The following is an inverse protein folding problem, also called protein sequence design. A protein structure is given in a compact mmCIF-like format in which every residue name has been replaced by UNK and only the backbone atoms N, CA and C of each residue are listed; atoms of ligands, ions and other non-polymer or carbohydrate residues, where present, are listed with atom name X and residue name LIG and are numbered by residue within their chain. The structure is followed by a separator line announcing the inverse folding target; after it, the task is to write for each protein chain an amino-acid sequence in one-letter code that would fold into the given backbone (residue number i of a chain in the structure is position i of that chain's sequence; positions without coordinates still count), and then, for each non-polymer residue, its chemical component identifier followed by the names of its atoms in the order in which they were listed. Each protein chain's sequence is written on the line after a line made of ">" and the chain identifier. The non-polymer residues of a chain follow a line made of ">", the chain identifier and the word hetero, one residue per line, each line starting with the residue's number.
data_IF_244868717752
#
_entry.id   IF_244868717752
#
_cell.length_a   1.000
_cell.length_b   1.000
_cell.length_c   1.000
_cell.angle_alpha   90.00
_cell.angle_beta   90.00
_cell.angle_gamma   90.00
#
_symmetry.space_group_name_H-M   'P 1'
#
loop_
_entity.id
_entity.type
_entity.pdbx_description
1 polymer ?
#
# COMPACT_ATOMS: atom_id res chain seq x y z
N UNK A 1 -28.47 12.23 21.98
CA UNK A 1 -27.35 12.34 21.13
C UNK A 1 -26.39 11.08 20.50
N UNK A 2 -26.58 10.28 19.59
CA UNK A 2 -25.71 8.97 19.16
C UNK A 2 -24.58 9.24 18.98
N UNK A 3 -23.56 8.86 19.91
CA UNK A 3 -22.48 9.06 20.20
C UNK A 3 -21.81 8.06 19.34
N UNK A 4 -21.75 7.75 18.26
CA UNK A 4 -20.92 7.23 17.05
C UNK A 4 -19.38 7.14 17.53
N UNK A 5 -18.97 6.17 18.35
CA UNK A 5 -17.75 6.05 19.03
C UNK A 5 -16.02 5.89 17.85
N UNK A 6 -16.67 5.87 17.00
CA UNK A 6 -15.77 5.44 15.44
C UNK A 6 -15.29 6.68 14.47
N UNK A 7 -14.73 7.25 14.40
CA UNK A 7 -14.55 7.90 13.36
C UNK A 7 -14.47 6.77 11.79
N UNK A 8 -15.51 6.50 11.50
CA UNK A 8 -15.70 5.63 9.98
C UNK A 8 -15.13 6.44 9.12
N UNK A 9 -15.07 7.62 8.95
CA UNK A 9 -14.94 8.54 7.90
C UNK A 9 -13.28 8.50 7.81
N UNK A 10 -12.79 8.47 9.07
CA UNK A 10 -11.08 8.43 9.26
C UNK A 10 -10.80 7.21 8.53
N UNK A 11 -11.58 6.17 8.94
CA UNK A 11 -11.41 4.35 8.24
C UNK A 11 -11.02 4.88 6.61
N UNK A 12 -12.48 5.58 6.35
CA UNK A 12 -12.14 5.50 4.53
C UNK A 12 -11.36 5.99 3.70
N UNK A 13 -10.57 7.36 4.44
CA UNK A 13 -9.60 8.21 4.24
C UNK A 13 -8.56 7.24 4.42
N UNK A 14 -8.35 6.75 5.26
CA UNK A 14 -7.16 5.94 5.78
C UNK A 14 -6.94 4.78 4.46
N UNK A 15 -8.13 3.86 3.90
CA UNK A 15 -7.84 3.21 2.58
C UNK A 15 -7.54 3.87 1.53
N UNK A 16 -7.84 4.93 1.46
CA UNK A 16 -7.92 5.72 -0.24
C UNK A 16 -6.20 6.49 0.24
N UNK A 17 -6.04 6.76 1.21
CA UNK A 17 -4.18 7.08 1.17
C UNK A 17 -3.37 6.23 0.49
N UNK A 18 -3.98 4.52 1.23
CA UNK A 18 -3.19 3.32 1.11
C UNK A 18 -3.32 3.89 -0.61
N UNK A 19 -4.25 3.67 -1.12
CA UNK A 19 -4.59 3.61 -2.26
C UNK A 19 -3.51 4.24 -3.01
N UNK A 20 -3.72 5.79 -2.40
CA UNK A 20 -2.66 6.86 -3.20
C UNK A 20 -1.34 6.08 -3.43
N UNK A 21 -0.74 5.98 -1.96
CA UNK A 21 0.72 5.43 -1.93
C UNK A 21 0.91 4.13 -2.84
N UNK A 22 0.21 3.43 -2.55
CA UNK A 22 0.40 2.20 -3.41
C UNK A 22 0.62 2.41 -5.14
N UNK A 23 -0.22 3.39 -5.54
CA UNK A 23 -0.16 4.15 -6.81
C UNK A 23 1.33 4.93 -7.35
N UNK A 24 1.52 5.60 -5.92
CA UNK A 24 2.94 6.94 -6.17
C UNK A 24 4.18 5.54 -6.14
N UNK A 25 3.92 4.85 -5.19
CA UNK A 25 5.40 3.84 -5.30
C UNK A 25 5.63 3.48 -6.63
N UNK A 26 4.48 2.89 -6.94
CA UNK A 26 4.34 2.13 -8.39
C UNK A 26 5.15 2.81 -9.65
N UNK A 27 4.45 4.12 -9.52
CA UNK A 27 5.07 5.24 -10.57
C UNK A 27 6.84 5.67 -10.29
N UNK A 28 7.16 5.86 -8.78
CA UNK A 28 8.73 6.01 -8.56
C UNK A 28 9.42 4.71 -8.78
N UNK A 29 8.82 3.62 -9.02
CA UNK A 29 9.46 2.70 -9.57
C UNK A 29 9.91 2.47 -10.84
N UNK A 30 8.62 3.07 -11.00
CA UNK A 30 9.12 2.92 -13.34
C UNK A 30 9.93 4.09 -13.37
N UNK A 31 9.43 4.94 -12.50
CA UNK A 31 10.49 6.36 -13.15
C UNK A 31 11.56 5.87 -12.63
N UNK A 32 12.38 4.90 -11.70
CA UNK A 32 13.85 4.57 -11.57
C UNK A 32 14.20 3.76 -12.52
N UNK A 33 13.16 2.95 -13.35
CA UNK A 33 13.93 1.76 -13.96
C UNK A 33 13.97 2.45 -15.67
N UNK A 34 12.88 3.65 -15.71
CA UNK A 34 12.81 4.20 -16.79
C UNK A 34 14.60 5.70 -17.39
N UNK A 35 14.56 5.63 -15.92
CA UNK A 35 16.46 6.43 -15.51
C UNK A 35 17.18 5.88 -15.62
N UNK A 36 17.22 4.55 -15.25
CA UNK A 36 18.33 3.44 -15.42
C UNK A 36 18.65 2.63 -16.87
N UNK A 37 17.45 2.84 -17.47
CA UNK A 37 17.79 1.67 -18.80
C UNK A 37 18.53 2.73 -19.77
N UNK A 38 18.70 4.09 -19.84
CA UNK A 38 19.84 4.26 -20.83
C UNK A 38 21.58 3.48 -20.01
N UNK A 39 21.32 3.44 -19.03
CA UNK A 39 22.88 3.08 -18.13
C UNK A 39 23.24 1.06 -18.40
N UNK A 40 21.74 0.63 -18.82
CA UNK A 40 21.82 -1.02 -19.14
C UNK A 40 22.81 -1.02 -20.46
N UNK A 41 22.63 -0.17 -21.66
CA UNK A 41 22.86 -0.16 -22.89
C UNK A 41 24.68 0.42 -22.87
N UNK A 42 25.42 1.56 -22.53
CA UNK A 42 26.44 1.95 -23.33
C UNK A 42 27.32 2.25 -21.87
N UNK A 43 26.68 2.13 -20.74
CA UNK A 43 27.53 2.56 -19.40
C UNK A 43 27.87 1.26 -18.27
N UNK A 44 26.90 0.17 -18.91
CA UNK A 44 27.64 -1.02 -18.11
C UNK A 44 27.96 -2.36 -18.56
N UNK A 45 28.74 -1.83 -19.74
CA UNK A 45 29.36 -3.26 -20.51
C UNK A 45 30.07 -3.98 -19.58
N UNK A 46 29.82 -4.92 -18.47
CA UNK A 46 30.63 -5.10 -18.15
C UNK A 46 29.72 -6.51 -17.07
N UNK A 47 29.86 -8.07 -17.29
CA UNK A 47 28.69 -8.67 -16.93
C UNK A 47 28.41 -8.79 -15.21
N UNK A 48 29.74 -8.21 -14.33
CA UNK A 48 29.38 -7.89 -13.01
C UNK A 48 28.22 -6.78 -13.11
N UNK A 49 28.43 -5.46 -13.55
CA UNK A 49 27.36 -4.04 -13.43
C UNK A 49 26.10 -4.78 -13.38
N UNK A 50 25.94 -5.25 -14.42
CA UNK A 50 24.78 -6.03 -15.24
C UNK A 50 24.14 -6.57 -14.05
N UNK A 51 24.30 -8.04 -13.54
CA UNK A 51 23.94 -9.15 -12.55
C UNK A 51 23.94 -8.10 -11.36
N UNK A 52 24.53 -7.30 -10.47
CA UNK A 52 24.16 -6.58 -9.93
C UNK A 52 22.95 -5.77 -10.08
N UNK A 53 22.43 -5.20 -10.78
CA UNK A 53 21.59 -4.52 -11.23
C UNK A 53 20.85 -5.27 -11.25
N UNK A 54 20.41 -6.26 -11.59
CA UNK A 54 19.25 -7.19 -11.78
C UNK A 54 19.44 -7.99 -10.56
N UNK A 55 19.99 -8.35 -9.55
CA UNK A 55 20.30 -8.36 -8.46
C UNK A 55 19.26 -7.15 -7.55
N UNK A 56 19.83 -6.25 -7.23
CA UNK A 56 19.03 -5.05 -6.92
C UNK A 56 18.08 -4.37 -7.02
N UNK A 57 17.52 -4.75 -8.54
CA UNK A 57 16.24 -4.68 -9.39
C UNK A 57 15.19 -5.87 -8.84
N UNK A 58 15.63 -7.06 -8.48
CA UNK A 58 14.86 -7.58 -7.54
C UNK A 58 14.44 -7.31 -6.40
N UNK A 59 15.72 -7.54 -5.37
CA UNK A 59 15.40 -7.13 -4.41
C UNK A 59 14.72 -5.78 -3.82
N UNK A 60 14.76 -4.71 -4.41
CA UNK A 60 13.88 -3.57 -4.32
C UNK A 60 12.50 -3.44 -4.83
N UNK A 61 12.33 -4.37 -5.89
CA UNK A 61 10.68 -5.36 -6.36
C UNK A 61 10.19 -6.23 -5.61
N UNK A 62 10.99 -6.75 -4.96
CA UNK A 62 10.32 -7.85 -3.90
C UNK A 62 9.71 -6.98 -2.32
N UNK A 63 11.09 -6.07 -2.08
CA UNK A 63 10.49 -5.38 -0.58
C UNK A 63 9.16 -4.36 -1.10
N UNK A 64 9.01 -3.77 -2.18
CA UNK A 64 7.78 -3.10 -2.84
C UNK A 64 6.65 -4.16 -2.56
N UNK A 65 6.78 -5.00 -2.94
CA UNK A 65 5.51 -5.91 -3.11
C UNK A 65 5.08 -6.35 -1.10
N UNK A 66 6.28 -6.78 -0.55
CA UNK A 66 5.86 -6.67 0.63
C UNK A 66 5.21 -5.72 1.29
N UNK A 67 5.27 -4.56 1.32
CA UNK A 67 5.09 -3.08 1.63
C UNK A 67 3.22 -3.10 0.80
N UNK A 68 3.19 -3.12 -0.14
CA UNK A 68 1.84 -3.72 -0.78
C UNK A 68 0.79 -4.16 -0.29
N UNK A 69 1.16 -5.53 -0.24
CA UNK A 69 0.91 -7.11 0.25
C UNK A 69 0.73 -6.50 2.09
N UNK A 70 1.42 -5.74 2.76
CA UNK A 70 1.46 -5.31 4.06
C UNK A 70 0.33 -3.93 4.15
N UNK A 71 0.35 -3.08 3.28
CA UNK A 71 -1.13 -2.35 3.06
C UNK A 71 -2.08 -2.69 2.69
N UNK A 72 -2.41 -3.81 1.85
CA UNK A 72 -3.87 -4.53 1.09
C UNK A 72 -4.33 -5.52 2.76
N UNK A 73 -3.46 -5.90 3.18
CA UNK A 73 -4.04 -6.67 4.65
C UNK A 73 -4.35 -5.55 5.80
N UNK A 74 -3.68 -4.38 5.74
CA UNK A 74 -4.16 -3.15 6.35
C UNK A 74 -5.28 -2.84 6.34
N UNK A 75 -5.68 -2.22 4.72
CA UNK A 75 -6.81 -2.13 4.31
C UNK A 75 -8.35 -3.39 4.41
N UNK A 76 -7.96 -4.18 4.50
CA UNK A 76 -9.26 -5.16 4.59
C UNK A 76 -9.20 -5.90 5.90
N UNK A 77 -8.34 -5.34 7.14
CA UNK A 77 -8.32 -5.52 8.43
C UNK A 77 -9.11 -4.60 8.76
N UNK A 78 -8.90 -3.33 8.19
CA UNK A 78 -9.54 -1.47 8.53
C UNK A 78 -11.54 -1.98 7.89
N UNK A 79 -11.76 -2.88 6.59
CA UNK A 79 -12.58 -2.90 6.64
C UNK A 79 -13.51 -3.72 7.42
N UNK A 80 -12.89 -5.06 7.38
CA UNK A 80 -13.91 -5.95 8.91
C UNK A 80 -14.03 -5.38 9.69
N UNK A 81 -12.79 -4.49 10.09
CA UNK A 81 -12.91 -3.67 11.62
C UNK A 81 -14.18 -2.47 11.28
N UNK A 82 -14.40 -1.81 10.51
CA UNK A 82 -15.76 -1.00 10.17
C UNK A 82 -17.05 -1.66 9.99
N UNK A 83 -17.22 -3.04 9.22
CA UNK A 83 -18.57 -3.56 9.40
C UNK A 83 -18.62 -3.97 10.86
N UNK A 84 -17.45 -4.87 11.60
CA UNK A 84 -17.91 -4.98 12.95
C UNK A 84 -18.63 -3.98 13.97
N UNK A 85 -17.80 -2.69 13.64
CA UNK A 85 -17.88 -1.54 14.87
C UNK A 85 -19.05 -0.98 14.46
N UNK A 86 -19.57 -0.85 13.18
CA UNK A 86 -20.48 -0.16 12.46
C UNK A 86 -21.93 -1.44 13.08
N UNK A 87 -21.87 -3.01 12.75
CA UNK A 87 -22.53 -3.57 13.78
C UNK A 87 -23.28 -3.45 15.10
N UNK A 88 -22.13 -3.30 15.77
CA UNK A 88 -22.35 -3.27 16.92
C UNK A 88 -23.17 -1.60 17.70
N UNK A 89 -22.35 -0.64 17.21
CA UNK A 89 -23.18 0.76 16.97
C UNK A 89 -24.97 0.44 16.81
N UNK A 90 -25.04 0.02 16.13
CA UNK A 90 -26.45 -0.40 15.16
C UNK A 90 -27.22 -1.34 16.58
N UNK A 91 -26.37 -2.43 16.90
CA UNK A 91 -26.89 -3.17 18.11
C UNK A 91 -27.25 -2.20 19.59
N UNK A 92 -25.99 -1.11 20.06
CA UNK A 92 -26.05 -0.70 20.94
C UNK A 92 -27.72 0.54 20.69
N UNK A 93 -27.57 1.04 19.73
CA UNK A 93 -28.64 1.98 19.65
C UNK A 93 -30.00 1.09 19.43
N UNK A 94 -30.27 -0.04 19.23
CA UNK A 94 -31.33 -1.09 19.53
C UNK A 94 -31.78 -1.17 20.63
N UNK A 95 -30.89 -1.29 21.63
CA UNK A 95 -31.25 -1.73 22.80
C UNK A 95 -31.07 -0.25 23.58
N UNK A 96 -31.06 0.84 23.38
CA UNK A 96 -31.23 1.80 24.42
C UNK A 96 -32.39 3.16 23.54
N UNK A 97 -33.02 2.85 22.41
CA UNK A 97 -34.31 3.64 21.60
C UNK A 97 -35.08 3.20 22.39
#
# INVERSE_FOLDING_TARGET
>A
MSNIRYDYNGIDQCAEIIDGFLKKMDSELDGIETALKPLEGEAWRGSVAQEVYFEKKTEWRSAALKIAEALMNLKVSLGVSKEGMQSADIRAAGMFG
#
